data_IF_633670176614
#
_entry.id   IF_633670176614
#
_cell.length_a   1.000
_cell.length_b   1.000
_cell.length_c   1.000
_cell.angle_alpha   90.00
_cell.angle_beta   90.00
_cell.angle_gamma   90.00
#
_symmetry.space_group_name_H-M   'P 1'
#
loop_
_entity.id
_entity.type
_entity.pdbx_description
1 polymer ?
#
# COMPACT_ATOMS: atom_id res chain seq x y z
N UNK A 1 14.59 9.19 -14.53
CA UNK A 1 13.81 9.28 -13.50
C UNK A 1 13.30 10.67 -12.30
N UNK A 2 12.22 11.19 -12.22
CA UNK A 2 11.98 12.69 -11.80
C UNK A 2 11.78 12.45 -10.61
N UNK A 3 12.88 11.88 -9.82
CA UNK A 3 12.91 11.80 -8.04
C UNK A 3 14.38 12.02 -7.85
N UNK A 4 14.38 12.41 -6.57
CA UNK A 4 15.67 12.87 -6.14
C UNK A 4 16.53 11.34 -5.87
N UNK A 5 17.58 11.08 -5.95
CA UNK A 5 18.49 9.86 -5.32
C UNK A 5 19.91 10.09 -4.47
N UNK A 6 20.30 9.53 -3.79
CA UNK A 6 21.64 9.26 -3.24
C UNK A 6 22.37 9.22 -3.92
N UNK A 7 23.59 9.99 -3.98
CA UNK A 7 24.58 10.39 -5.02
C UNK A 7 25.20 9.19 -4.84
N UNK A 8 25.76 8.50 -5.92
CA UNK A 8 26.19 6.59 -5.72
C UNK A 8 27.75 6.63 -5.40
N UNK A 9 28.34 8.13 -5.04
CA UNK A 9 29.65 7.88 -4.79
C UNK A 9 29.51 7.91 -2.86
N UNK A 10 28.21 8.52 -2.09
CA UNK A 10 28.07 8.26 -1.13
C UNK A 10 27.55 7.05 -0.44
N UNK A 11 28.38 6.18 -0.42
CA UNK A 11 28.23 4.76 0.16
C UNK A 11 27.97 4.81 1.65
N UNK A 12 28.62 5.68 2.45
CA UNK A 12 28.34 6.00 4.05
C UNK A 12 26.64 5.99 3.73
N UNK A 13 26.09 6.78 3.34
CA UNK A 13 24.68 7.25 3.02
C UNK A 13 23.79 5.92 2.99
N UNK A 14 24.01 5.61 1.16
CA UNK A 14 23.41 4.53 1.47
C UNK A 14 23.61 3.00 2.87
N UNK A 15 24.83 2.80 2.47
CA UNK A 15 24.95 1.80 3.77
C UNK A 15 24.24 1.86 5.01
N UNK A 16 23.93 3.48 5.73
CA UNK A 16 23.60 3.45 6.95
C UNK A 16 21.88 3.16 6.53
N UNK A 17 21.13 3.76 5.51
CA UNK A 17 20.00 3.08 5.14
C UNK A 17 19.71 1.82 5.18
N UNK A 18 20.47 1.13 4.04
CA UNK A 18 20.50 -0.47 4.67
C UNK A 18 20.28 -0.74 5.88
N UNK A 19 20.88 -0.54 6.78
CA UNK A 19 20.88 -1.11 7.90
C UNK A 19 19.77 -0.68 8.71
N UNK A 20 19.52 0.36 8.58
CA UNK A 20 17.92 1.14 8.86
C UNK A 20 16.90 0.81 8.64
N UNK A 21 16.63 0.23 7.39
CA UNK A 21 15.41 0.08 7.07
C UNK A 21 15.94 -2.05 6.88
N UNK A 22 16.63 -2.73 7.10
CA UNK A 22 16.65 -4.02 7.07
C UNK A 22 16.38 -4.52 5.80
N UNK A 23 16.45 -4.18 4.66
CA UNK A 23 16.31 -4.51 3.00
C UNK A 23 16.53 -6.37 2.92
N UNK A 24 15.50 -6.76 3.16
CA UNK A 24 16.02 -8.18 2.55
C UNK A 24 15.74 -8.43 1.16
N UNK A 25 15.60 -7.42 0.84
CA UNK A 25 15.19 -7.37 -0.94
C UNK A 25 15.21 -6.65 -1.49
N UNK A 26 15.27 -6.62 -3.37
CA UNK A 26 14.43 -5.66 -3.85
C UNK A 26 13.67 -5.94 -4.69
N UNK A 27 11.99 -5.14 -5.32
CA UNK A 27 12.10 -3.83 -4.74
C UNK A 27 11.73 -3.68 -3.28
N UNK A 28 12.70 -2.85 -2.52
CA UNK A 28 11.53 -2.08 -1.10
C UNK A 28 11.02 -0.38 -1.08
N UNK A 29 10.59 -0.25 -0.64
CA UNK A 29 9.67 0.62 -0.36
C UNK A 29 9.22 1.16 0.53
N UNK A 30 9.92 2.60 1.67
CA UNK A 30 9.29 2.60 3.26
C UNK A 30 8.32 4.49 2.87
N UNK A 31 7.16 4.74 3.63
CA UNK A 31 6.80 5.76 3.64
C UNK A 31 7.25 6.41 4.59
N UNK A 32 7.80 7.92 4.80
CA UNK A 32 8.05 8.84 5.96
C UNK A 32 7.21 9.58 5.73
N UNK A 33 6.92 10.35 6.84
CA UNK A 33 6.32 11.69 7.34
C UNK A 33 7.37 13.36 6.81
N UNK A 34 6.54 13.93 6.81
CA UNK A 34 7.24 15.23 6.40
C UNK A 34 8.65 15.58 7.62
N UNK A 35 8.67 14.90 9.22
CA UNK A 35 9.48 15.02 9.90
C UNK A 35 10.70 13.92 9.71
N UNK A 36 10.59 12.64 8.91
CA UNK A 36 11.53 11.61 8.30
C UNK A 36 10.82 10.66 9.43
N UNK A 37 9.78 11.00 10.17
CA UNK A 37 9.05 9.03 10.91
C UNK A 37 8.97 8.68 9.95
N UNK A 38 8.82 7.09 10.13
CA UNK A 38 8.46 6.07 9.44
C UNK A 38 7.11 6.20 9.54
N UNK A 39 6.08 5.61 8.47
CA UNK A 39 4.73 5.30 8.69
C UNK A 39 4.27 4.36 7.98
N UNK A 40 5.39 3.72 7.04
CA UNK A 40 5.42 1.91 6.94
C UNK A 40 6.61 1.61 5.89
N UNK A 41 6.77 0.47 6.77
CA UNK A 41 7.61 -0.31 5.66
C UNK A 41 7.48 -0.67 4.87
N UNK A 42 5.90 -1.64 4.32
CA UNK A 42 5.19 -2.62 3.32
C UNK A 42 4.61 -1.42 2.27
N UNK A 43 5.79 -0.66 1.50
CA UNK A 43 4.97 0.45 0.61
C UNK A 43 4.89 -0.27 -0.82
N UNK A 44 5.53 -1.64 -0.84
CA UNK A 44 5.57 -2.37 -2.28
C UNK A 44 3.80 -2.42 -2.37
N UNK A 45 3.67 -3.17 -0.91
CA UNK A 45 2.42 -4.29 -0.71
C UNK A 45 1.38 -3.01 -0.99
N UNK A 46 1.53 -2.10 -0.60
CA UNK A 46 0.62 -0.97 0.06
C UNK A 46 -0.28 -0.57 -2.00
N UNK A 47 1.38 -0.10 -2.32
CA UNK A 47 0.80 0.02 -3.75
C UNK A 47 0.56 -0.68 -4.93
N UNK A 48 0.69 -1.96 -4.54
CA UNK A 48 -0.11 -3.13 -5.17
C UNK A 48 -1.38 -3.34 -4.97
N UNK A 49 -1.96 -3.16 -3.74
CA UNK A 49 -3.02 -3.09 -3.11
C UNK A 49 -4.21 -2.56 -3.83
N UNK A 50 -3.60 -1.24 -3.13
CA UNK A 50 -4.62 0.36 -3.12
C UNK A 50 -4.27 1.35 -4.54
N UNK A 51 -3.07 1.18 -4.94
CA UNK A 51 -2.82 2.26 -6.06
C UNK A 51 -2.43 3.49 -5.56
N UNK A 52 -3.09 4.16 -6.45
CA UNK A 52 -3.75 5.79 -6.36
C UNK A 52 -4.14 6.01 -5.25
N UNK A 53 -5.33 5.56 -4.97
CA UNK A 53 -6.40 5.47 -3.96
C UNK A 53 -5.82 5.23 -2.28
N UNK A 54 -4.85 4.66 -2.25
CA UNK A 54 -3.68 4.68 -1.29
C UNK A 54 -3.14 6.11 -0.32
N UNK A 55 -3.19 6.60 -1.73
CA UNK A 55 -3.04 7.97 -1.25
C UNK A 55 -3.33 9.01 -0.03
N UNK A 56 -3.07 9.38 1.07
CA UNK A 56 -1.67 9.66 1.27
C UNK A 56 -0.77 8.77 1.95
N UNK A 57 -0.99 7.04 2.26
CA UNK A 57 -0.51 5.89 2.30
C UNK A 57 -0.24 5.91 3.80
N UNK A 58 -1.20 6.49 4.81
CA UNK A 58 -0.95 6.78 6.30
C UNK A 58 -1.60 5.35 6.52
N UNK A 59 -1.40 4.54 8.23
CA UNK A 59 -2.21 3.80 8.11
C UNK A 59 -3.92 4.02 8.39
N UNK A 60 -4.07 4.61 8.79
CA UNK A 60 -5.45 5.36 8.87
C UNK A 60 -6.11 5.19 7.72
N UNK A 61 -5.79 5.57 6.54
CA UNK A 61 -6.34 5.33 4.92
C UNK A 61 -6.33 4.22 4.21
N UNK A 62 -5.26 3.58 4.78
CA UNK A 62 -4.91 1.76 4.68
C UNK A 62 -6.30 1.00 5.09
N UNK A 63 -6.26 1.15 6.61
CA UNK A 63 -7.35 0.38 7.94
C UNK A 63 -8.91 0.52 6.98
N UNK A 64 -8.97 1.96 6.25
CA UNK A 64 -10.81 2.33 6.23
C UNK A 64 -10.83 1.20 5.04
N UNK A 65 -10.34 0.69 3.85
CA UNK A 65 -10.58 0.16 3.19
C UNK A 65 -10.94 -1.47 3.32
N UNK A 66 -9.80 -2.33 4.21
CA UNK A 66 -9.23 -3.05 4.71
C UNK A 66 -10.86 -3.72 5.13
N UNK A 67 -11.35 -2.62 6.17
CA UNK A 67 -12.78 -2.61 6.99
C UNK A 67 -13.99 -2.97 6.35
N UNK A 68 -14.03 -1.98 5.37
CA UNK A 68 -15.25 -2.19 4.71
C UNK A 68 -14.74 -3.61 3.81
N UNK A 69 -13.81 -3.60 3.06
CA UNK A 69 -13.69 -5.13 2.19
C UNK A 69 -13.88 -6.24 3.51
N UNK A 70 -13.70 -6.43 4.62
CA UNK A 70 -13.91 -7.33 5.56
C UNK A 70 -15.41 -7.39 6.02
N UNK A 71 -15.79 -5.71 6.02
CA UNK A 71 -17.90 -5.98 6.04
C UNK A 71 -18.31 -6.27 5.05
N UNK A 72 -17.91 -6.26 3.91
CA UNK A 72 -18.39 -6.67 2.70
C UNK A 72 -18.53 -8.04 2.51
N UNK A 73 -17.55 -8.85 3.17
CA UNK A 73 -16.95 -10.21 2.87
C UNK A 73 -17.78 -11.13 3.53
N UNK A 74 -18.24 -10.54 5.17
CA UNK A 74 -18.92 -10.95 6.36
C UNK A 74 -20.48 -10.68 5.53
N UNK A 75 -20.90 -9.45 5.20
CA UNK A 75 -22.24 -9.45 4.51
C UNK A 75 -22.50 -10.13 3.50
N UNK A 76 -21.45 -10.89 2.38
CA UNK A 76 -22.03 -11.11 1.48
C UNK A 76 -23.23 -12.45 1.84
N UNK A 77 -24.30 -12.25 1.06
CA UNK A 77 -24.99 -13.74 1.16
C UNK A 77 -25.98 -13.66 -0.43
N UNK A 78 -26.32 -15.01 -0.37
CA UNK A 78 -26.51 -15.52 -1.81
C UNK A 78 -27.56 -15.09 -2.81
N UNK A 79 -28.59 -14.13 -2.03
CA UNK A 79 -29.79 -12.95 -1.93
C UNK A 79 -28.98 -11.54 -3.04
N UNK A 80 -28.08 -10.87 -2.55
CA UNK A 80 -27.29 -10.19 -3.17
C UNK A 80 -26.12 -10.37 -4.36
N UNK A 81 -26.12 -11.36 -4.31
CA UNK A 81 -24.81 -12.13 -5.60
C UNK A 81 -26.09 -12.60 -6.60
N UNK A 82 -27.12 -13.31 -6.44
CA UNK A 82 -28.05 -13.76 -7.49
C UNK A 82 -29.49 -13.09 -7.45
N UNK A 83 -28.83 -11.26 -6.84
CA UNK A 83 -30.24 -10.76 -7.51
C UNK A 83 -29.44 -9.59 -8.72
N UNK A 84 -28.20 -9.41 -8.32
CA UNK A 84 -27.49 -8.92 -9.98
C UNK A 84 -27.88 -9.20 -11.06
N UNK A 85 -28.70 -9.14 -11.62
CA UNK A 85 -29.33 -9.51 -13.00
C UNK A 85 -30.10 -10.30 -12.71
N UNK A 86 -31.60 -9.85 -12.91
CA UNK A 86 -32.72 -10.30 -13.44
C UNK A 86 -32.10 -10.83 -14.79
N UNK A 87 -31.77 -11.94 -15.29
CA UNK A 87 -31.41 -12.57 -16.40
C UNK A 87 -32.98 -12.27 -17.35
N UNK A 88 -33.58 -11.82 -17.79
CA UNK A 88 -34.22 -11.03 -18.71
C UNK A 88 -33.89 -11.22 -20.22
N UNK A 89 -33.85 -12.59 -20.59
CA UNK A 89 -33.42 -13.54 -21.80
C UNK A 89 -35.29 -12.91 -22.85
N UNK A 90 -35.05 -11.71 -23.30
CA UNK A 90 -36.05 -11.07 -24.00
C UNK A 90 -35.34 -12.33 -25.37
#
# INVERSE_FOLDING_TARGET
>A
MPWLAVPFSDTKTRKKLDKTFSFDGIPHLVFLDYSGKLLSEEGVRIIQEYGLEGYPFNSEKIEQPKLQEFEARQNQSLKSLLAYGSRDCD
#
